data_IF_533223941164
#
_entry.id   IF_533223941164
#
_cell.length_a   1.000
_cell.length_b   1.000
_cell.length_c   1.000
_cell.angle_alpha   90.00
_cell.angle_beta   90.00
_cell.angle_gamma   90.00
#
_symmetry.space_group_name_H-M   'P 1'
#
loop_
_entity.id
_entity.type
_entity.pdbx_description
1 polymer ?
#
# COMPACT_ATOMS: atom_id res chain seq x y z
N UNK A 1 1.30 -21.90 5.08
CA UNK A 1 2.11 -21.21 4.32
C UNK A 1 1.85 -19.38 4.46
N UNK A 2 2.22 -18.39 3.91
CA UNK A 2 2.31 -17.25 4.61
C UNK A 2 0.67 -16.58 4.03
N UNK A 3 0.28 -15.82 4.90
CA UNK A 3 -0.68 -14.86 4.65
C UNK A 3 -0.46 -13.50 3.98
N UNK A 4 -0.54 -13.21 3.06
CA UNK A 4 -0.52 -11.65 2.73
C UNK A 4 -1.52 -10.81 2.67
N UNK A 5 -1.22 -9.88 3.47
CA UNK A 5 -2.24 -8.85 3.75
C UNK A 5 -1.42 -7.13 3.14
N UNK A 6 -3.00 -6.87 2.59
CA UNK A 6 -2.28 -5.33 1.32
C UNK A 6 -3.94 -4.62 2.08
N UNK A 7 -3.33 -3.08 2.48
CA UNK A 7 -3.85 -2.40 3.01
C UNK A 7 -4.52 -0.94 1.91
N UNK A 8 -5.29 -0.54 2.36
CA UNK A 8 -6.03 0.58 1.26
C UNK A 8 -6.95 1.06 2.27
N UNK A 9 -6.20 2.57 2.62
CA UNK A 9 -6.42 3.84 3.34
C UNK A 9 -6.40 4.46 3.09
N UNK A 10 -7.72 5.67 2.87
CA UNK A 10 -7.56 6.21 1.94
C UNK A 10 -7.04 8.09 2.10
N UNK A 11 -6.50 8.74 1.37
CA UNK A 11 -5.70 9.55 1.17
C UNK A 11 -6.23 10.51 2.05
N UNK A 12 -7.34 10.64 2.18
CA UNK A 12 -7.76 12.04 3.31
C UNK A 12 -8.46 10.85 4.95
N UNK A 13 -7.40 10.59 5.36
CA UNK A 13 -7.73 9.58 6.48
C UNK A 13 -5.79 9.22 7.17
N UNK A 14 -5.09 9.21 5.82
CA UNK A 14 -3.77 8.84 6.06
C UNK A 14 -2.83 9.74 6.91
N UNK A 15 -1.97 9.02 7.87
CA UNK A 15 -1.49 10.07 8.79
C UNK A 15 -2.49 11.11 9.44
N UNK A 16 -3.65 10.42 9.71
CA UNK A 16 -4.61 11.52 10.35
C UNK A 16 -5.12 10.54 11.68
N UNK A 17 -6.03 11.22 12.65
CA UNK A 17 -6.43 10.33 13.49
C UNK A 17 -5.90 8.90 14.05
N UNK A 18 -6.51 8.03 13.86
CA UNK A 18 -6.12 6.46 14.76
C UNK A 18 -5.33 6.42 13.66
N UNK A 19 -5.00 6.68 11.98
CA UNK A 19 -3.65 6.33 11.39
C UNK A 19 -2.99 7.35 11.55
N UNK A 20 -2.48 7.93 12.55
CA UNK A 20 -1.32 8.78 12.66
C UNK A 20 0.28 8.09 12.28
N UNK A 21 -0.17 7.05 13.32
CA UNK A 21 1.22 6.29 13.37
C UNK A 21 1.25 5.09 12.29
N UNK A 22 0.25 5.01 11.68
CA UNK A 22 0.42 3.82 10.45
C UNK A 22 1.35 4.04 9.62
N UNK A 23 1.56 5.16 8.47
CA UNK A 23 2.32 6.00 7.58
C UNK A 23 1.71 4.98 6.49
N UNK A 24 2.08 5.48 5.20
CA UNK A 24 1.62 5.02 4.14
C UNK A 24 0.66 3.25 4.22
N UNK A 25 0.00 3.07 3.15
CA UNK A 25 -0.35 1.67 2.83
C UNK A 25 0.84 0.76 2.71
N UNK A 26 0.15 -0.06 3.14
CA UNK A 26 1.80 -1.46 3.44
C UNK A 26 1.42 -2.59 2.75
N UNK A 27 2.31 -3.69 2.45
CA UNK A 27 1.82 -5.02 2.64
C UNK A 27 2.26 -5.44 4.10
N UNK A 28 1.55 -6.67 4.54
CA UNK A 28 2.03 -7.47 5.54
C UNK A 28 2.38 -9.00 5.44
N UNK A 29 3.18 -9.66 6.29
CA UNK A 29 3.54 -11.06 6.52
C UNK A 29 2.93 -11.53 7.52
N UNK A 30 1.54 -12.86 7.27
CA UNK A 30 1.25 -13.21 8.38
C UNK A 30 1.32 -14.43 8.34
N UNK A 31 2.21 -15.47 10.03
CA UNK A 31 2.14 -16.52 9.93
C UNK A 31 0.33 -17.21 10.46
N UNK A 32 -0.17 -17.61 9.69
CA UNK A 32 -1.75 -17.83 10.25
C UNK A 32 -1.58 -18.64 11.34
N UNK A 33 -0.90 -19.45 12.11
CA UNK A 33 -0.31 -20.36 13.13
C UNK A 33 -0.44 -19.97 14.21
N UNK A 34 0.31 -19.02 14.19
CA UNK A 34 0.81 -17.77 15.24
C UNK A 34 0.21 -16.79 15.65
N UNK A 35 -0.11 -16.38 14.30
CA UNK A 35 -1.13 -14.80 14.37
C UNK A 35 0.46 -13.26 14.29
N UNK A 36 1.42 -14.03 14.08
CA UNK A 36 2.62 -13.13 13.88
C UNK A 36 3.03 -12.24 12.76
N UNK A 37 2.66 -11.08 12.87
CA UNK A 37 2.79 -10.62 11.47
C UNK A 37 3.77 -9.27 11.42
N UNK A 38 4.34 -9.22 10.62
CA UNK A 38 5.13 -8.39 9.93
C UNK A 38 5.03 -7.73 8.74
N UNK A 39 5.36 -6.52 8.95
CA UNK A 39 5.84 -5.53 7.95
C UNK A 39 6.52 -6.20 6.36
N UNK A 40 6.24 -6.36 5.23
CA UNK A 40 6.85 -6.69 4.23
C UNK A 40 7.56 -5.19 3.46
N UNK A 41 6.39 -4.41 2.96
CA UNK A 41 6.36 -3.27 2.37
C UNK A 41 6.11 -2.04 2.77
N UNK A 42 6.64 -1.13 2.06
CA UNK A 42 5.49 0.64 2.43
C UNK A 42 5.34 0.61 1.26
N UNK A 43 4.14 1.62 0.80
CA UNK A 43 3.73 1.63 -0.80
C UNK A 43 4.36 3.54 -0.37
N UNK A 44 4.13 3.91 -1.87
CA UNK A 44 4.76 5.42 -1.97
C UNK A 44 3.40 6.17 -1.36
N UNK A 45 3.68 7.49 -1.31
CA UNK A 45 2.15 8.48 -0.82
C UNK A 45 1.53 8.63 -1.88
N UNK A 46 -0.07 8.21 -0.99
CA UNK A 46 -1.04 8.38 -1.15
C UNK A 46 -1.85 7.31 -2.65
N UNK A 47 -0.59 5.99 -2.03
CA UNK A 47 -1.24 4.53 -2.88
C UNK A 47 -1.78 3.50 -2.00
N UNK A 48 -2.68 2.44 -2.86
CA UNK A 48 -3.13 1.66 -2.03
C UNK A 48 -1.80 0.31 -2.40
N UNK A 49 -1.90 -0.82 -1.70
CA UNK A 49 -1.10 -1.95 -2.13
C UNK A 49 -2.16 -2.84 -2.11
N UNK A 50 -2.43 -3.74 -3.69
CA UNK A 50 -3.63 -4.25 -4.13
C UNK A 50 -3.03 -4.93 -4.43
N UNK A 51 -3.81 -6.60 -5.00
CA UNK A 51 -3.25 -7.84 -5.92
C UNK A 51 -1.74 -8.37 -5.86
N UNK A 52 -1.85 -9.20 -5.88
CA UNK A 52 -0.66 -10.52 -5.53
C UNK A 52 -0.84 -11.45 -6.35
N UNK A 53 0.64 -11.44 -6.89
CA UNK A 53 0.76 -13.08 -7.56
C UNK A 53 2.27 -13.64 -7.48
N UNK A 54 2.54 -15.06 -7.56
CA UNK A 54 3.55 -15.27 -7.68
C UNK A 54 3.90 -16.64 -8.74
N UNK A 55 5.68 -16.11 -8.72
CA UNK A 55 5.76 -17.22 -9.57
C UNK A 55 5.45 -18.84 -9.04
N UNK A 56 5.58 -19.61 -10.01
CA UNK A 56 4.90 -21.28 -9.25
C UNK A 56 6.08 -21.53 -8.85
N UNK A 57 7.39 -21.42 -8.86
CA UNK A 57 8.66 -21.52 -7.73
C UNK A 57 8.40 -20.91 -6.94
N UNK A 58 7.58 -19.87 -6.22
CA UNK A 58 7.62 -18.77 -5.14
C UNK A 58 8.82 -18.17 -5.17
N UNK A 59 9.59 -17.81 -5.86
CA UNK A 59 11.05 -16.79 -5.80
C UNK A 59 10.90 -15.42 -6.88
N UNK A 60 9.76 -15.08 -6.96
CA UNK A 60 9.02 -13.97 -7.75
C UNK A 60 7.97 -13.67 -6.84
N UNK A 61 7.53 -12.32 -6.19
CA UNK A 61 6.14 -11.86 -5.95
C UNK A 61 6.15 -10.47 -6.73
N UNK A 62 4.89 -10.47 -7.73
CA UNK A 62 4.31 -9.49 -8.17
C UNK A 62 3.25 -8.38 -7.66
N UNK A 63 3.39 -7.40 -7.47
CA UNK A 63 2.54 -6.07 -5.94
C UNK A 63 2.16 -5.20 -7.05
N UNK A 64 0.68 -4.97 -6.95
CA UNK A 64 0.51 -3.62 -8.17
C UNK A 64 0.46 -2.91 -6.79
N UNK A 65 0.73 -1.64 -7.38
CA UNK A 65 0.61 0.06 -6.82
C UNK A 65 -0.22 0.63 -7.08
N UNK A 66 -1.64 1.00 -6.45
CA UNK A 66 -2.85 1.90 -7.43
C UNK A 66 -2.63 3.35 -7.03
N UNK A 67 -3.10 3.66 -8.08
CA UNK A 67 -2.73 5.61 -7.78
C UNK A 67 -2.32 6.15 -6.89
N UNK A 68 -0.87 6.01 -7.68
CA UNK A 68 0.32 6.75 -6.38
C UNK A 68 -0.19 8.22 -6.59
N UNK A 69 -0.01 8.95 -5.80
CA UNK A 69 -0.33 10.17 -5.43
C UNK A 69 -1.78 10.76 -5.50
N UNK A 70 -2.80 10.14 -5.26
CA UNK A 70 -3.97 10.19 -4.85
C UNK A 70 -4.36 11.51 -3.92
N UNK A 71 -5.11 12.29 -4.74
CA UNK A 71 -5.41 13.28 -3.97
C UNK A 71 -6.79 13.31 -2.76
N UNK A 72 -6.57 14.01 -1.59
CA UNK A 72 -7.50 13.43 -0.46
C UNK A 72 -8.97 14.03 -1.25
N UNK A 73 -9.05 14.71 -1.92
CA UNK A 73 -10.70 15.12 -2.76
C UNK A 73 -10.99 13.94 -4.00
N UNK A 74 -10.27 12.94 -4.12
CA UNK A 74 -10.68 11.99 -5.19
C UNK A 74 -10.37 12.49 -6.26
N UNK A 75 -9.78 13.86 -6.62
CA UNK A 75 -9.40 14.58 -8.03
C UNK A 75 -8.60 15.04 -8.17
N UNK A 76 -7.89 14.47 -9.46
CA UNK A 76 -6.36 15.23 -9.49
C UNK A 76 -6.53 15.87 -10.47
N UNK A 77 -5.39 17.28 -10.58
CA UNK A 77 -5.29 18.04 -11.06
C UNK A 77 -4.24 18.07 -12.09
N UNK A 78 -4.94 17.80 -13.18
CA UNK A 78 -3.55 17.73 -14.49
C UNK A 78 -2.51 18.71 -14.60
N UNK A 79 -2.49 19.61 -14.42
CA UNK A 79 -1.47 20.70 -14.01
C UNK A 79 -0.47 20.48 -13.09
N UNK A 80 -0.87 19.52 -11.90
CA UNK A 80 0.16 19.01 -11.06
C UNK A 80 0.47 17.68 -10.65
N UNK A 81 0.65 17.28 -11.56
CA UNK A 81 0.63 15.63 -11.65
C UNK A 81 1.39 14.98 -10.38
N UNK A 82 2.40 15.97 -10.23
CA UNK A 82 3.55 15.00 -9.38
C UNK A 82 3.39 15.33 -7.80
N UNK A 83 2.51 16.74 -7.53
CA UNK A 83 1.99 17.44 -6.45
C UNK A 83 1.85 16.36 -5.07
N UNK A 84 1.83 15.08 -4.88
CA UNK A 84 1.94 14.24 -3.91
C UNK A 84 2.89 13.22 -3.90
N UNK A 85 3.26 12.07 -5.05
CA UNK A 85 4.07 11.44 -5.67
C UNK A 85 4.82 11.65 -7.09
N UNK A 86 6.19 11.50 -7.25
CA UNK A 86 6.87 11.32 -7.91
C UNK A 86 7.12 9.97 -8.63
N UNK A 87 6.15 8.93 -7.94
CA UNK A 87 6.00 7.25 -7.89
C UNK A 87 6.08 6.96 -9.58
N UNK A 88 6.60 6.44 -10.27
CA UNK A 88 7.68 5.13 -9.89
C UNK A 88 9.12 5.75 -9.84
#
# INVERSE_FOLDING_TARGET
GVLWIQTDAGASQMNQGEFRNIGNNQMLACDPATGETRRFLTAPTHSEVTGVSFTPDGRTLFISIQHPGETPGGRSDPAEPDKYSNWP
#
